data_IF_208536772507
#
_entry.id   IF_208536772507
#
_cell.length_a   1.000
_cell.length_b   1.000
_cell.length_c   1.000
_cell.angle_alpha   90.00
_cell.angle_beta   90.00
_cell.angle_gamma   90.00
#
_symmetry.space_group_name_H-M   'P 1'
#
loop_
_entity.id
_entity.type
_entity.pdbx_description
1 polymer ?
#
# COMPACT_ATOMS: atom_id res chain seq x y z
N UNK A 1 3.26 5.20 15.29
CA UNK A 1 4.51 4.31 14.42
C UNK A 1 3.78 3.04 14.60
N UNK A 2 3.56 2.47 14.26
CA UNK A 2 3.20 0.75 15.29
C UNK A 2 3.34 -0.59 13.90
N UNK A 3 3.08 -0.17 13.19
CA UNK A 3 3.42 -0.58 11.81
C UNK A 3 4.50 -0.62 11.27
N UNK A 4 5.43 -1.39 10.79
CA UNK A 4 7.18 -1.79 9.97
C UNK A 4 6.76 -1.18 8.81
N UNK A 5 5.66 -0.03 7.86
CA UNK A 5 5.30 0.35 6.56
C UNK A 5 5.77 1.66 6.75
N UNK A 6 6.43 2.19 5.72
CA UNK A 6 6.67 3.36 5.21
C UNK A 6 5.80 4.40 4.24
N UNK A 7 4.88 4.85 4.99
CA UNK A 7 3.82 5.50 4.07
C UNK A 7 4.43 6.46 3.33
N UNK A 8 4.08 6.70 2.20
CA UNK A 8 4.52 7.48 0.98
C UNK A 8 3.75 8.45 0.73
N UNK A 9 2.53 8.14 0.59
CA UNK A 9 1.46 9.22 0.20
C UNK A 9 0.14 8.48 0.47
N UNK A 10 -1.18 9.36 0.90
CA UNK A 10 -2.22 9.11 1.19
C UNK A 10 -3.06 9.40 0.35
N UNK A 11 -3.95 9.06 -0.76
CA UNK A 11 -4.36 10.12 -1.39
C UNK A 11 -6.11 9.49 -1.30
N UNK A 12 -6.62 10.78 -1.22
CA UNK A 12 -8.47 11.18 -1.42
C UNK A 12 -8.44 10.97 -2.75
N UNK A 13 -9.29 10.34 -3.46
CA UNK A 13 -10.00 11.05 -4.47
C UNK A 13 -11.11 10.89 -4.36
N UNK A 14 -12.43 11.56 -5.18
CA UNK A 14 -13.55 11.66 -5.28
C UNK A 14 -14.36 11.60 -4.12
N UNK A 15 -13.29 12.50 -2.89
CA UNK A 15 -13.74 13.02 -1.28
C UNK A 15 -14.87 13.99 -1.50
N UNK A 16 -15.89 13.47 -0.29
CA UNK A 16 -17.33 14.21 -0.43
C UNK A 16 -16.61 15.72 0.71
N UNK A 17 -17.17 16.65 0.55
CA UNK A 17 -17.02 17.99 1.53
C UNK A 17 -16.77 17.76 2.80
N UNK A 18 -17.17 16.83 3.95
CA UNK A 18 -17.01 16.30 4.72
C UNK A 18 -15.86 15.80 5.44
N UNK A 19 -14.66 15.07 4.46
CA UNK A 19 -13.96 14.47 4.44
C UNK A 19 -12.52 15.95 4.96
N UNK A 20 -12.82 16.74 3.93
CA UNK A 20 -11.61 18.30 4.19
C UNK A 20 -12.29 18.60 5.64
N UNK A 21 -13.36 18.83 5.80
CA UNK A 21 -13.53 19.26 7.32
C UNK A 21 -13.04 18.19 8.48
N UNK A 22 -13.60 17.15 8.28
CA UNK A 22 -12.78 15.81 9.12
C UNK A 22 -11.14 16.43 9.32
N UNK A 23 -10.70 16.26 8.13
CA UNK A 23 -9.17 16.47 8.46
C UNK A 23 -9.07 17.48 8.52
N UNK A 24 -8.80 18.82 8.34
CA UNK A 24 -9.10 19.87 9.65
C UNK A 24 -9.00 20.08 10.83
N UNK A 25 -10.02 18.96 11.31
CA UNK A 25 -10.43 18.91 12.49
C UNK A 25 -8.85 17.88 13.49
N UNK A 26 -8.72 17.22 12.53
CA UNK A 26 -7.62 15.89 12.94
C UNK A 26 -6.48 16.34 12.53
N UNK A 27 -5.99 17.17 11.88
CA UNK A 27 -4.68 17.71 11.49
C UNK A 27 -4.01 18.09 12.88
N UNK A 28 -4.35 18.54 13.76
CA UNK A 28 -3.32 18.71 15.03
C UNK A 28 -3.16 17.61 15.84
N UNK A 29 -3.67 16.58 15.75
CA UNK A 29 -3.13 15.21 16.17
C UNK A 29 -2.14 14.03 15.14
N UNK A 30 -2.49 15.23 13.82
CA UNK A 30 -1.45 14.22 12.94
C UNK A 30 0.06 14.93 12.65
N UNK A 31 1.00 13.91 12.96
CA UNK A 31 2.68 14.49 12.67
C UNK A 31 2.90 15.54 11.47
N UNK A 32 3.53 16.23 11.56
CA UNK A 32 3.81 17.21 10.19
C UNK A 32 3.91 16.39 9.04
N UNK A 33 4.78 14.84 9.45
CA UNK A 33 5.43 14.06 8.22
C UNK A 33 4.15 13.68 7.42
N UNK A 34 3.38 13.03 8.18
CA UNK A 34 1.63 12.33 7.77
C UNK A 34 0.72 13.77 7.13
N UNK A 35 1.50 14.62 7.90
CA UNK A 35 0.32 15.78 6.82
C UNK A 35 0.84 16.12 5.53
N UNK A 36 1.91 16.02 5.30
CA UNK A 36 2.81 16.27 4.11
C UNK A 36 2.48 14.93 3.26
N UNK A 37 1.98 14.08 3.39
CA UNK A 37 1.54 12.68 2.49
C UNK A 37 0.40 12.53 1.92
N UNK A 38 -0.27 13.20 2.87
CA UNK A 38 -1.84 13.07 2.69
C UNK A 38 -2.07 14.33 1.80
N UNK A 39 -2.75 13.74 0.43
CA UNK A 39 -3.18 14.38 -0.51
C UNK A 39 -4.91 14.09 -0.64
N UNK A 40 -5.50 15.44 -0.66
CA UNK A 40 -6.64 15.26 -1.34
C UNK A 40 -7.15 15.88 -2.84
N UNK A 41 -7.59 15.12 -3.43
CA UNK A 41 -7.99 15.30 -5.08
C UNK A 41 -9.29 15.84 -5.11
N UNK A 42 -10.00 15.73 -4.48
CA UNK A 42 -11.40 16.12 -4.90
C UNK A 42 -12.04 15.31 -6.16
N UNK A 43 -12.56 15.98 -7.11
CA UNK A 43 -13.26 15.42 -8.15
C UNK A 43 -12.59 15.47 -9.40
N UNK A 44 -10.69 16.22 -9.40
CA UNK A 44 -10.20 16.57 -9.93
C UNK A 44 -8.84 15.17 -10.20
N UNK A 45 -9.02 14.03 -11.40
CA UNK A 45 -8.15 12.81 -10.90
C UNK A 45 -7.11 13.60 -11.85
N UNK A 46 -6.51 14.78 -12.47
CA UNK A 46 -5.25 15.59 -12.93
C UNK A 46 -4.11 15.47 -11.79
N UNK A 47 -4.62 15.78 -10.92
CA UNK A 47 -3.94 15.65 -9.55
C UNK A 47 -3.80 14.75 -8.55
N UNK A 48 -4.27 13.49 -9.16
CA UNK A 48 -3.51 12.23 -8.87
C UNK A 48 -2.79 12.14 -9.65
N UNK A 49 -2.31 12.04 -10.66
CA UNK A 49 -1.98 11.45 -12.24
C UNK A 49 0.06 12.52 -12.28
N UNK A 50 0.14 13.51 -11.70
CA UNK A 50 0.87 14.53 -10.68
C UNK A 50 1.88 13.49 -10.30
N UNK A 51 1.20 12.65 -8.97
CA UNK A 51 2.05 11.48 -7.95
C UNK A 51 1.47 10.30 -8.94
N UNK A 52 0.69 9.94 -9.41
CA UNK A 52 1.18 8.39 -9.80
C UNK A 52 0.47 8.16 -11.15
N UNK A 53 1.57 7.69 -11.72
CA UNK A 53 1.44 7.54 -13.28
C UNK A 53 -0.23 6.52 -13.75
N UNK A 54 -0.58 7.13 -14.68
CA UNK A 54 -1.72 6.25 -15.14
C UNK A 54 -1.82 5.04 -15.99
N UNK A 55 -0.98 4.19 -16.29
CA UNK A 55 -0.24 3.18 -16.79
C UNK A 55 -0.47 2.17 -15.93
N UNK A 56 -0.42 2.74 -14.06
CA UNK A 56 -0.24 1.99 -13.11
C UNK A 56 -1.80 1.72 -12.45
N UNK A 57 -2.67 2.48 -12.70
CA UNK A 57 -3.97 2.82 -11.79
C UNK A 57 -5.11 1.87 -13.13
N UNK A 58 -6.00 1.50 -12.14
CA UNK A 58 -7.30 1.24 -13.39
C UNK A 58 -7.97 1.81 -13.42
N UNK A 59 -9.13 1.90 -14.95
CA UNK A 59 -9.75 2.89 -15.82
C UNK A 59 -10.50 3.68 -14.99
N UNK A 60 -11.71 2.98 -13.88
CA UNK A 60 -12.20 3.79 -12.98
C UNK A 60 -11.69 5.41 -12.24
N UNK A 61 -10.27 5.47 -11.88
CA UNK A 61 -9.54 5.68 -11.34
C UNK A 61 -8.75 6.95 -12.50
N UNK A 62 -8.91 6.56 -13.92
CA UNK A 62 -8.34 7.28 -15.23
C UNK A 62 -7.28 6.32 -15.50
N UNK A 63 -7.00 5.43 -15.41
CA UNK A 63 -5.63 4.91 -15.72
C UNK A 63 -5.82 4.00 -17.20
N UNK A 64 -4.86 3.01 -17.35
CA UNK A 64 -4.87 2.31 -18.46
C UNK A 64 -4.84 0.88 -18.65
N UNK A 65 -4.65 0.24 -17.09
CA UNK A 65 -4.50 -0.72 -16.30
C UNK A 65 -5.69 -1.60 -16.55
N UNK A 66 -6.77 -1.25 -17.07
CA UNK A 66 -8.01 -2.24 -17.38
C UNK A 66 -8.68 -1.83 -16.27
N UNK A 67 -9.89 -2.55 -16.17
CA UNK A 67 -10.91 -2.72 -14.90
C UNK A 67 -10.50 -2.78 -13.49
N UNK A 68 -11.25 -2.31 -12.97
CA UNK A 68 -10.70 -2.73 -11.36
C UNK A 68 -10.87 -4.19 -10.80
N UNK A 69 -12.19 -4.63 -11.33
CA UNK A 69 -12.92 -6.37 -11.06
C UNK A 69 -11.97 -7.47 -10.68
N UNK A 70 -11.16 -7.32 -12.19
CA UNK A 70 -9.97 -8.12 -12.28
C UNK A 70 -9.06 -8.30 -11.00
N UNK A 71 -8.45 -7.24 -11.26
CA UNK A 71 -7.13 -6.42 -10.14
C UNK A 71 -7.74 -7.21 -8.46
N UNK A 72 -8.81 -6.28 -7.97
CA UNK A 72 -9.25 -6.78 -6.90
C UNK A 72 -9.65 -8.58 -6.45
N UNK A 73 -9.82 -9.52 -7.51
CA UNK A 73 -10.00 -10.90 -7.91
C UNK A 73 -8.89 -11.45 -7.91
N UNK A 74 -7.86 -10.99 -8.33
CA UNK A 74 -6.26 -11.53 -8.55
C UNK A 74 -5.85 -11.13 -7.01
N UNK A 75 -6.06 -9.69 -6.79
CA UNK A 75 -5.27 -9.57 -4.98
C UNK A 75 -6.03 -10.39 -4.38
N UNK A 76 -7.22 -10.87 -3.99
CA UNK A 76 -7.60 -10.99 -3.12
C UNK A 76 -7.37 -13.04 -3.16
N UNK A 77 -7.46 -13.57 -4.55
CA UNK A 77 -6.68 -14.92 -4.75
C UNK A 77 -5.31 -15.00 -4.46
N UNK A 78 -4.70 -13.91 -4.53
CA UNK A 78 -3.15 -13.82 -3.68
C UNK A 78 -3.11 -14.00 -2.18
N UNK A 79 -3.87 -12.99 -1.58
CA UNK A 79 -4.16 -12.84 -0.14
C UNK A 79 -4.51 -14.54 0.06
N UNK A 80 -5.23 -15.14 -0.54
CA UNK A 80 -5.80 -16.43 0.30
C UNK A 80 -4.77 -17.57 0.17
N UNK A 81 -4.54 -17.51 -0.93
CA UNK A 81 -3.01 -18.41 -1.30
C UNK A 81 -2.26 -18.23 -0.57
N UNK A 82 -1.88 -17.30 0.03
CA UNK A 82 -1.05 -17.11 1.69
C UNK A 82 -1.05 -17.15 2.60
N UNK A 83 -2.32 -18.08 3.19
CA UNK A 83 -3.02 -18.44 4.43
C UNK A 83 -1.84 -19.23 5.14
N UNK A 84 -0.94 -19.91 4.76
CA UNK A 84 -0.37 -20.69 5.58
C UNK A 84 1.19 -19.85 5.46
N UNK A 85 1.21 -18.31 4.95
CA UNK A 85 2.19 -18.00 5.68
C UNK A 85 2.02 -16.82 7.05
N UNK A 86 0.53 -16.40 6.69
CA UNK A 86 0.13 -15.50 7.55
C UNK A 86 -0.26 -16.55 8.93
N UNK A 87 -0.68 -17.65 8.87
CA UNK A 87 -0.63 -18.73 10.05
C UNK A 87 0.92 -18.52 10.77
N UNK A 88 2.11 -18.50 10.03
CA UNK A 88 3.54 -18.99 10.57
C UNK A 88 4.02 -17.65 10.73
N UNK A 89 3.27 -16.79 10.24
CA UNK A 89 3.75 -15.28 11.07
C UNK A 89 3.32 -14.45 12.46
N UNK A 90 2.01 -14.94 12.32
CA UNK A 90 1.54 -14.87 13.64
C UNK A 90 2.03 -15.55 14.75
N UNK A 91 2.25 -16.96 14.26
CA UNK A 91 2.73 -18.41 15.40
C UNK A 91 4.34 -17.70 15.84
N UNK A 92 5.27 -16.95 14.91
CA UNK A 92 6.72 -16.77 14.92
C UNK A 92 6.79 -15.78 14.69
N UNK A 93 6.21 -14.76 14.30
CA UNK A 93 6.69 -13.33 14.23
C UNK A 93 7.61 -13.01 13.43
N UNK A 94 7.91 -11.60 13.04
CA UNK A 94 8.78 -11.53 11.75
C UNK A 94 10.55 -11.16 12.23
N UNK A 95 10.83 -11.87 13.56
CA UNK A 95 12.35 -11.70 13.24
C UNK A 95 12.37 -13.17 12.79
N UNK A 96 11.96 -14.33 12.59
CA UNK A 96 12.17 -15.44 12.25
C UNK A 96 12.36 -15.86 10.87
N UNK A 97 11.33 -15.13 10.42
CA UNK A 97 11.40 -14.73 8.86
C UNK A 97 12.68 -14.17 8.32
N UNK A 98 13.27 -13.20 8.75
CA UNK A 98 14.11 -12.49 8.91
C UNK A 98 15.84 -13.55 8.56
N UNK A 99 15.53 -14.72 9.43
CA UNK A 99 16.88 -15.39 9.45
C UNK A 99 16.03 -16.30 8.66
N UNK A 100 15.35 -17.22 8.16
CA UNK A 100 14.78 -17.95 7.31
C UNK A 100 15.39 -17.10 5.81
N UNK A 101 15.00 -16.02 5.34
CA UNK A 101 15.46 -15.65 4.46
C UNK A 101 16.92 -15.16 3.93
N UNK A 102 17.45 -14.90 5.25
CA UNK A 102 19.09 -14.72 5.24
C UNK A 102 19.77 -16.55 4.81
N UNK A 103 18.86 -17.30 5.50
CA UNK A 103 19.98 -18.44 5.12
C UNK A 103 19.25 -19.02 4.39
N UNK A 104 18.28 -18.58 2.98
CA UNK A 104 17.81 -18.95 1.87
C UNK A 104 18.88 -18.33 0.90
N UNK A 105 19.18 -16.96 1.04
CA UNK A 105 20.15 -15.64 0.31
C UNK A 105 21.68 -16.88 0.23
N UNK A 106 22.15 -17.11 1.82
CA UNK A 106 23.49 -17.53 1.79
C UNK A 106 23.73 -19.12 0.81
N UNK A 107 22.32 -19.73 1.09
CA UNK A 107 22.90 -20.98 0.66
C UNK A 107 22.67 -21.38 -1.02
N UNK A 108 21.90 -20.15 -1.48
CA UNK A 108 21.78 -20.00 -3.05
C UNK A 108 23.42 -19.29 -3.55
N UNK A 109 23.64 -18.54 -2.87
CA UNK A 109 25.38 -17.77 -2.80
C UNK A 109 26.04 -19.00 -2.79
N UNK A 110 25.98 -19.97 -1.78
CA UNK A 110 27.25 -21.39 -1.69
C UNK A 110 26.86 -22.45 -2.97
N UNK A 111 25.90 -22.50 -3.53
CA UNK A 111 25.55 -23.14 -4.58
C UNK A 111 26.02 -22.80 -6.19
N UNK A 112 26.88 -21.66 -5.52
CA UNK A 112 27.13 -21.12 -7.47
C UNK A 112 28.83 -20.83 -7.21
N UNK A 113 29.12 -21.16 -6.02
CA UNK A 113 30.65 -21.45 -5.40
C UNK A 113 30.88 -22.74 -6.12
#
# INVERSE_FOLDING_TARGET
DCVPCRVKGIHFINEPFYISLFFNIIKGFISEKLRKRIHLHGANKESLHQHIPADILPEELGGNLGPVAPLVNDFNKAVLSSETRFEKLIKYGFHEARIQHIKRQNSNAAFFK
#
